data_IF_332468459295
#
_entry.id   IF_332468459295
#
_cell.length_a   1.000
_cell.length_b   1.000
_cell.length_c   1.000
_cell.angle_alpha   90.00
_cell.angle_beta   90.00
_cell.angle_gamma   90.00
#
_symmetry.space_group_name_H-M   'P 1'
#
loop_
_entity.id
_entity.type
_entity.pdbx_description
1 polymer ?
#
# COMPACT_ATOMS: atom_id res chain seq x y z
N UNK A 1 11.98 -7.20 50.06
CA UNK A 1 10.52 -7.74 49.56
C UNK A 1 9.98 -6.59 48.40
N UNK A 2 9.63 -7.19 47.73
CA UNK A 2 9.07 -6.37 46.61
C UNK A 2 6.94 -6.19 47.04
N UNK A 3 6.46 -4.77 46.99
CA UNK A 3 5.12 -4.98 47.11
C UNK A 3 4.27 -4.51 46.39
N UNK A 4 3.31 -5.06 46.06
CA UNK A 4 2.56 -5.00 44.82
C UNK A 4 1.20 -4.11 45.61
N UNK A 5 1.01 -3.09 45.60
CA UNK A 5 -0.11 -2.58 45.65
C UNK A 5 -1.30 -2.08 44.91
N UNK A 6 -2.46 -3.08 44.91
CA UNK A 6 -3.65 -2.62 43.99
C UNK A 6 -4.66 -1.39 44.35
N UNK A 7 -4.73 -1.00 43.87
CA UNK A 7 -5.44 0.05 44.11
C UNK A 7 -6.56 0.54 43.06
N UNK A 8 -7.91 -0.05 43.29
CA UNK A 8 -9.14 0.11 42.19
C UNK A 8 -9.91 1.44 42.90
N UNK A 9 -9.94 2.11 42.16
CA UNK A 9 -10.37 3.28 41.95
C UNK A 9 -11.98 3.23 40.66
N UNK A 10 -12.70 3.24 41.35
CA UNK A 10 -13.87 3.76 40.55
C UNK A 10 -14.56 5.04 40.14
N UNK A 11 -14.39 5.47 38.70
CA UNK A 11 -14.76 7.07 38.39
C UNK A 11 -15.77 6.83 37.94
N UNK A 12 -17.25 7.86 38.34
CA UNK A 12 -18.10 8.37 37.65
C UNK A 12 -18.33 8.76 36.62
N UNK A 13 -18.64 8.03 35.32
CA UNK A 13 -19.09 8.90 34.05
C UNK A 13 -19.75 9.98 34.47
N UNK A 14 -18.97 10.91 34.32
CA UNK A 14 -19.66 12.69 33.94
C UNK A 14 -20.06 12.32 32.87
N UNK A 15 -21.56 12.20 33.01
CA UNK A 15 -22.96 12.94 31.52
C UNK A 15 -23.31 11.72 31.17
N UNK A 16 -23.16 10.14 31.46
CA UNK A 16 -24.59 9.27 31.18
C UNK A 16 -25.72 9.04 32.06
N UNK A 17 -26.77 8.61 31.38
CA UNK A 17 -27.87 8.36 32.04
C UNK A 17 -27.98 6.87 32.96
N UNK A 18 -28.12 7.07 33.92
CA UNK A 18 -28.27 5.81 35.34
C UNK A 18 -28.56 4.25 34.63
N UNK A 19 -28.07 3.57 33.74
CA UNK A 19 -28.13 2.37 33.44
C UNK A 19 -26.97 1.46 32.92
N UNK A 20 -26.32 2.43 32.50
CA UNK A 20 -25.17 1.63 31.95
C UNK A 20 -23.39 1.67 32.24
N UNK A 21 -23.15 0.36 32.58
CA UNK A 21 -21.64 0.36 32.97
C UNK A 21 -20.47 1.11 33.81
N UNK A 22 -20.35 0.67 35.22
CA UNK A 22 -19.48 1.49 36.13
C UNK A 22 -18.34 0.85 35.45
N UNK A 23 -16.99 1.91 34.80
CA UNK A 23 -16.20 1.47 34.15
C UNK A 23 -15.28 1.35 35.41
N UNK A 24 -14.71 -0.02 35.62
CA UNK A 24 -13.50 -0.23 36.81
C UNK A 24 -12.14 0.21 35.78
N UNK A 25 -10.91 1.15 36.46
CA UNK A 25 -10.11 1.28 35.84
C UNK A 25 -8.67 0.83 36.86
N UNK A 26 -8.31 -0.03 36.49
CA UNK A 26 -7.64 -0.99 37.54
C UNK A 26 -6.20 -0.56 37.20
N UNK A 27 -5.69 0.30 37.89
CA UNK A 27 -4.15 0.86 38.47
C UNK A 27 -2.97 -0.18 38.91
N UNK A 28 -2.33 -1.01 38.41
CA UNK A 28 -1.28 -1.28 39.13
C UNK A 28 -0.20 -0.41 39.13
N UNK A 29 0.62 -0.41 40.26
CA UNK A 29 1.93 0.56 40.76
C UNK A 29 2.03 -0.49 41.11
N UNK A 30 3.92 -1.02 40.61
CA UNK A 30 5.02 -2.15 41.34
C UNK A 30 6.11 -0.69 41.35
N UNK A 31 6.58 -1.04 42.86
CA UNK A 31 7.63 0.13 43.50
C UNK A 31 8.58 -1.15 43.80
N UNK A 32 9.52 -1.25 42.48
CA UNK A 32 10.78 -1.77 42.61
C UNK A 32 11.93 -1.23 43.85
N UNK A 33 12.39 -2.30 44.25
CA UNK A 33 13.48 -2.08 45.47
C UNK A 33 14.51 -0.89 45.05
N UNK A 34 15.07 -0.29 43.59
CA UNK A 34 15.58 0.64 42.92
C UNK A 34 15.22 1.68 43.00
N UNK A 35 13.85 2.12 43.64
CA UNK A 35 13.41 3.43 43.97
C UNK A 35 12.68 3.84 42.09
N UNK A 36 12.67 3.21 41.33
CA UNK A 36 11.76 3.56 40.29
C UNK A 36 10.90 3.00 40.08
N UNK A 37 9.47 3.94 39.84
CA UNK A 37 8.12 3.37 39.37
C UNK A 37 8.01 3.22 38.64
N UNK A 38 7.18 2.22 38.00
CA UNK A 38 7.12 1.94 36.92
C UNK A 38 5.36 1.55 36.72
N UNK A 39 5.17 2.13 36.00
CA UNK A 39 3.50 2.28 35.85
C UNK A 39 2.96 1.62 34.74
N UNK A 40 2.29 0.50 34.65
CA UNK A 40 1.56 -0.44 33.74
C UNK A 40 0.53 -0.16 33.54
N UNK A 41 -0.39 0.63 32.40
CA UNK A 41 -1.40 0.32 32.01
C UNK A 41 -1.99 -0.56 31.19
N UNK A 42 -2.54 -1.40 31.79
CA UNK A 42 -3.22 -2.39 30.53
C UNK A 42 -4.75 -2.46 30.18
N UNK A 43 -4.88 -1.20 28.88
CA UNK A 43 -6.29 -0.43 28.61
C UNK A 43 -7.14 -1.84 27.38
N UNK A 44 -8.18 -1.97 27.56
CA UNK A 44 -9.04 -2.85 26.63
C UNK A 44 -9.66 -1.98 25.36
N UNK A 45 -9.62 -2.22 24.16
CA UNK A 45 -9.80 -2.17 23.24
C UNK A 45 -10.94 -0.84 23.14
N UNK A 46 -11.55 -0.49 23.70
CA UNK A 46 -12.44 0.50 23.91
C UNK A 46 -12.16 1.89 24.16
N UNK A 47 -10.85 2.50 24.66
CA UNK A 47 -10.98 3.47 25.55
C UNK A 47 -9.74 4.44 25.05
N UNK A 48 -9.43 4.40 23.72
CA UNK A 48 -8.52 5.76 22.86
C UNK A 48 -9.17 7.08 22.73
N UNK A 49 -10.64 6.83 22.06
CA UNK A 49 -11.03 8.08 22.24
C UNK A 49 -11.01 9.14 23.34
N UNK A 50 -11.28 8.72 24.62
CA UNK A 50 -11.64 9.36 26.27
C UNK A 50 -10.45 9.74 26.32
N UNK A 51 -9.01 9.20 26.17
CA UNK A 51 -7.54 9.73 26.91
C UNK A 51 -6.93 10.66 25.88
N UNK A 52 -7.58 10.82 24.50
CA UNK A 52 -6.97 11.64 23.74
C UNK A 52 -7.94 12.93 24.01
N UNK A 53 -9.24 13.30 24.40
CA UNK A 53 -10.06 14.33 24.85
C UNK A 53 -9.80 14.31 26.31
N UNK A 54 -9.45 14.10 27.28
CA UNK A 54 -8.62 14.27 28.58
C UNK A 54 -7.24 14.95 28.48
N UNK A 55 -6.07 14.31 27.66
CA UNK A 55 -4.87 15.08 27.34
C UNK A 55 -5.42 16.09 26.53
N UNK A 56 -6.21 16.65 25.71
CA UNK A 56 -6.52 17.62 24.98
C UNK A 56 -6.79 18.98 26.12
N UNK A 57 -7.47 18.49 27.21
CA UNK A 57 -8.35 19.46 28.31
C UNK A 57 -7.06 20.06 29.52
N UNK A 58 -6.03 19.34 29.22
CA UNK A 58 -5.01 19.33 30.51
C UNK A 58 -3.94 20.37 29.84
N UNK A 59 -3.67 20.85 28.74
CA UNK A 59 -2.99 22.02 27.76
C UNK A 59 -1.45 22.22 28.48
N UNK A 60 -1.17 21.21 28.55
CA UNK A 60 0.30 20.37 28.74
C UNK A 60 1.28 20.09 27.05
N UNK A 61 0.88 20.83 26.39
CA UNK A 61 1.84 20.46 25.25
C UNK A 61 2.12 22.00 24.09
N UNK A 62 3.44 22.23 24.18
CA UNK A 62 4.11 23.24 23.21
C UNK A 62 3.72 21.81 22.42
N UNK A 63 3.47 21.94 21.11
CA UNK A 63 3.03 21.95 19.90
C UNK A 63 4.91 20.76 19.29
N UNK A 64 5.74 20.21 19.87
CA UNK A 64 6.59 19.66 19.29
C UNK A 64 6.20 17.99 19.45
N UNK A 65 6.51 17.45 18.25
CA UNK A 65 6.40 15.63 17.90
C UNK A 65 5.34 15.01 18.80
N UNK A 66 4.21 15.24 18.05
CA UNK A 66 3.25 13.63 18.46
C UNK A 66 2.62 13.37 17.42
N UNK A 67 3.72 12.91 16.49
CA UNK A 67 3.56 11.84 15.34
C UNK A 67 4.01 10.12 16.03
N UNK A 68 3.98 9.88 17.18
CA UNK A 68 4.25 8.77 17.82
C UNK A 68 3.36 8.31 18.78
N UNK A 69 2.02 7.34 18.47
CA UNK A 69 1.77 5.91 18.86
C UNK A 69 0.87 5.46 18.22
N UNK A 70 0.63 4.47 17.22
CA UNK A 70 0.07 3.81 16.17
C UNK A 70 0.89 3.00 15.31
N UNK A 71 2.01 3.42 15.11
CA UNK A 71 2.77 2.87 13.76
C UNK A 71 3.28 1.33 14.88
N UNK A 72 2.27 0.43 14.84
CA UNK A 72 2.73 -0.74 15.01
C UNK A 72 4.05 -1.29 14.27
N UNK A 73 5.16 -1.57 14.60
CA UNK A 73 6.96 -1.62 14.08
C UNK A 73 5.86 -2.11 12.91
N UNK A 74 6.19 -1.28 11.77
CA UNK A 74 6.06 -2.33 10.50
C UNK A 74 7.08 -3.41 10.05
N UNK A 75 6.94 -4.04 9.32
CA UNK A 75 7.72 -5.07 9.04
C UNK A 75 8.50 -4.19 8.29
N UNK A 76 10.06 -5.03 8.01
CA UNK A 76 10.84 -4.46 6.94
C UNK A 76 10.35 -4.70 5.80
N UNK A 77 9.75 -5.78 5.54
CA UNK A 77 8.61 -5.53 4.01
C UNK A 77 7.67 -5.22 3.78
N UNK A 78 7.25 -4.73 4.44
CA UNK A 78 6.13 -3.72 4.92
C UNK A 78 6.72 -2.60 4.42
N UNK A 79 8.06 -1.49 4.93
CA UNK A 79 8.64 -0.47 4.24
C UNK A 79 9.44 -0.16 3.04
N UNK A 80 9.54 -1.39 2.50
CA UNK A 80 10.25 -1.80 1.23
C UNK A 80 9.18 -2.06 0.26
N UNK A 81 8.25 -2.56 0.61
CA UNK A 81 6.67 -2.67 -0.65
C UNK A 81 6.18 -1.27 -0.53
N UNK A 82 5.94 -0.14 0.91
CA UNK A 82 5.39 0.63 0.60
C UNK A 82 6.25 1.65 -0.58
N UNK A 83 7.99 1.36 -0.10
CA UNK A 83 8.55 2.43 -1.28
C UNK A 83 8.31 1.80 -3.07
N UNK A 84 7.93 0.55 -2.95
CA UNK A 84 7.86 0.08 -4.36
C UNK A 84 6.49 0.75 -4.89
N UNK A 85 5.23 0.99 -3.77
CA UNK A 85 4.16 1.33 -3.79
C UNK A 85 3.96 2.67 -4.30
N UNK A 86 4.76 3.66 -3.58
CA UNK A 86 5.54 5.19 -3.98
C UNK A 86 5.88 4.88 -5.05
N UNK A 87 6.93 4.56 -5.80
CA UNK A 87 7.50 4.03 -7.35
C UNK A 87 6.64 3.95 -8.22
N UNK A 88 5.50 2.82 -8.03
CA UNK A 88 4.26 2.79 -8.84
C UNK A 88 3.45 4.04 -9.03
N UNK A 89 3.24 5.00 -8.02
CA UNK A 89 2.62 5.87 -8.35
C UNK A 89 3.26 7.41 -9.65
N UNK A 90 4.25 6.84 -9.58
CA UNK A 90 5.20 8.00 -10.90
C UNK A 90 4.96 7.33 -12.32
N UNK A 91 4.09 6.14 -12.37
CA UNK A 91 3.49 5.59 -13.23
C UNK A 91 2.24 6.21 -13.81
N UNK A 92 1.51 6.87 -12.83
CA UNK A 92 0.19 7.57 -13.19
C UNK A 92 -0.07 7.79 -14.57
N UNK A 93 -1.00 7.92 -15.31
CA UNK A 93 -1.59 8.35 -16.12
C UNK A 93 -0.37 8.18 -17.55
N UNK A 94 0.71 7.30 -17.24
CA UNK A 94 1.70 7.30 -18.82
C UNK A 94 2.05 5.23 -18.69
N UNK A 95 1.53 4.61 -17.83
CA UNK A 95 1.52 3.27 -17.87
C UNK A 95 0.32 2.50 -19.02
N UNK A 96 -0.75 3.03 -19.04
CA UNK A 96 -1.91 2.64 -19.27
C UNK A 96 -1.64 2.00 -21.25
N UNK A 97 -1.85 0.74 -21.53
CA UNK A 97 -3.01 0.24 -20.65
C UNK A 97 -1.85 -0.89 -19.30
N UNK A 98 -1.00 -0.86 -19.30
CA UNK A 98 -0.10 -1.88 -18.37
C UNK A 98 -0.29 -1.62 -17.08
N UNK A 99 0.09 -2.10 -15.99
CA UNK A 99 -0.33 -1.77 -14.62
C UNK A 99 1.17 -0.91 -14.46
N UNK A 100 0.92 -0.36 -13.32
CA UNK A 100 1.48 0.44 -11.55
C UNK A 100 2.59 -0.07 -10.96
N UNK A 101 3.92 -0.36 -11.64
CA UNK A 101 4.65 -1.51 -10.89
C UNK A 101 5.77 -0.39 -10.57
N UNK A 102 6.00 -0.73 -9.35
CA UNK A 102 7.34 -0.32 -8.55
C UNK A 102 8.44 -1.15 -7.73
N UNK A 103 9.53 -1.29 -8.18
CA UNK A 103 10.67 -2.36 -7.55
C UNK A 103 11.53 -1.33 -6.70
N UNK A 104 12.15 -1.92 -6.28
CA UNK A 104 13.63 -1.95 -5.26
C UNK A 104 14.38 -2.91 -4.92
N UNK A 105 15.57 -2.92 -5.01
CA UNK A 105 16.84 -3.61 -4.74
C UNK A 105 17.08 -3.52 -3.52
N UNK A 106 17.41 -3.91 -2.69
CA UNK A 106 17.67 -4.04 -1.09
C UNK A 106 18.91 -4.80 -1.02
N UNK A 107 20.39 -4.50 -0.42
CA UNK A 107 21.26 -5.13 0.12
C UNK A 107 21.65 -4.48 1.26
N UNK A 108 22.03 -5.61 2.39
CA UNK A 108 22.19 -5.40 3.81
C UNK A 108 21.14 -4.55 4.55
N UNK A 109 19.94 -4.25 4.03
CA UNK A 109 18.81 -3.37 5.02
C UNK A 109 19.08 -2.43 4.31
N UNK A 110 20.00 -2.03 3.14
CA UNK A 110 19.63 -0.42 2.46
C UNK A 110 19.50 -0.60 0.87
N UNK A 111 18.18 -0.08 0.69
CA UNK A 111 17.59 0.21 -0.88
C UNK A 111 19.00 0.90 -1.72
N UNK A 112 19.53 -0.42 -2.54
CA UNK A 112 20.80 0.38 -3.84
C UNK A 112 20.18 0.72 -4.84
N UNK A 113 19.11 0.43 -5.26
CA UNK A 113 18.69 1.00 -6.68
C UNK A 113 16.67 1.09 -6.31
N UNK A 114 16.65 1.75 -7.27
CA UNK A 114 14.58 1.63 -7.33
C UNK A 114 14.50 2.11 -8.99
N UNK A 115 12.88 1.58 -9.33
CA UNK A 115 13.00 1.45 -10.48
C UNK A 115 11.56 1.51 -10.93
N UNK A 116 10.43 1.86 -11.49
CA UNK A 116 9.19 1.78 -11.48
C UNK A 116 8.97 1.70 -13.24
N UNK A 117 7.82 1.14 -13.54
CA UNK A 117 7.36 1.32 -15.11
C UNK A 117 6.56 2.52 -15.35
N UNK A 118 8.10 2.97 -16.56
CA UNK A 118 7.13 4.63 -16.99
C UNK A 118 6.28 4.45 -17.79
N UNK A 119 5.97 4.02 -18.57
CA UNK A 119 5.34 3.98 -20.14
C UNK A 119 5.04 2.19 -20.76
N UNK A 120 3.90 2.08 -20.90
CA UNK A 120 3.60 1.05 -21.77
C UNK A 120 4.41 0.56 -23.13
N UNK A 121 4.60 -0.12 -23.13
CA UNK A 121 5.88 -0.91 -24.09
C UNK A 121 7.38 -0.58 -23.91
N UNK A 122 8.05 0.44 -22.39
CA UNK A 122 9.22 0.58 -22.43
C UNK A 122 9.39 -0.72 -21.09
N UNK A 123 10.95 -0.84 -20.52
CA UNK A 123 11.30 -1.78 -19.37
C UNK A 123 10.26 -1.72 -18.62
N UNK A 124 10.05 -2.86 -17.77
CA UNK A 124 9.22 -2.95 -16.86
C UNK A 124 9.91 -2.38 -15.26
N UNK A 125 9.67 -2.70 -14.15
CA UNK A 125 10.36 -1.50 -12.64
C UNK A 125 10.90 -2.66 -12.68
N UNK A 126 10.72 -3.54 -12.61
CA UNK A 126 12.46 -4.59 -12.00
C UNK A 126 14.09 -4.45 -13.18
N UNK A 127 13.48 -4.52 -14.13
CA UNK A 127 14.37 -4.06 -15.03
C UNK A 127 15.08 -2.68 -15.16
N UNK A 128 14.39 -1.69 -14.99
CA UNK A 128 14.70 -0.08 -14.74
C UNK A 128 15.51 0.09 -12.99
N UNK A 129 14.80 -1.10 -12.38
CA UNK A 129 15.82 -1.20 -11.12
C UNK A 129 17.21 -1.55 -11.19
N UNK A 130 16.83 -2.97 -11.84
CA UNK A 130 18.47 -3.30 -12.32
C UNK A 130 19.56 -2.29 -13.14
N UNK A 131 19.16 -2.15 -14.21
CA UNK A 131 19.80 -0.82 -15.10
C UNK A 131 20.29 0.49 -14.53
N UNK A 132 18.97 0.61 -13.35
CA UNK A 132 19.89 2.02 -12.21
C UNK A 132 20.75 1.51 -11.16
N UNK A 133 20.72 0.39 -11.07
CA UNK A 133 22.05 -0.42 -10.57
C UNK A 133 23.31 -0.59 -11.01
N UNK A 134 23.03 -0.73 -11.83
CA UNK A 134 24.42 -1.07 -13.03
C UNK A 134 24.93 0.38 -13.89
N UNK A 135 23.90 1.18 -13.71
CA UNK A 135 24.29 2.37 -14.06
C UNK A 135 25.15 3.43 -13.06
N UNK A 136 24.95 3.01 -11.62
CA UNK A 136 25.22 3.30 -10.33
C UNK A 136 26.33 2.66 -9.85
N UNK A 137 26.68 1.56 -10.46
CA UNK A 137 27.57 0.51 -9.22
C UNK A 137 28.58 0.11 -10.26
N UNK A 138 28.12 0.09 -11.79
CA UNK A 138 28.81 -0.75 -12.78
C UNK A 138 28.59 -2.30 -13.13
N UNK A 139 28.48 -3.11 -14.33
CA UNK A 139 27.63 -4.36 -14.33
C UNK A 139 28.48 -5.52 -13.67
N UNK A 140 29.44 -5.39 -13.71
CA UNK A 140 30.69 -6.54 -13.49
C UNK A 140 30.30 -6.69 -11.64
N UNK A 141 30.14 -5.25 -11.05
CA UNK A 141 30.30 -5.31 -9.62
C UNK A 141 28.54 -5.37 -9.06
N UNK A 142 27.12 -5.41 -10.01
CA UNK A 142 26.29 -5.97 -9.92
C UNK A 142 25.91 -7.33 -9.74
N UNK A 143 26.87 -8.10 -10.75
CA UNK A 143 26.35 -9.30 -11.24
C UNK A 143 27.20 -9.71 -10.00
N UNK A 144 28.23 -9.79 -9.25
CA UNK A 144 28.66 -10.24 -7.91
C UNK A 144 28.12 -9.73 -6.81
N UNK A 145 26.80 -9.04 -6.63
CA UNK A 145 26.35 -8.46 -5.42
C UNK A 145 24.73 -9.02 -5.43
N UNK A 146 24.46 -8.97 -6.83
CA UNK A 146 22.53 -9.20 -6.99
C UNK A 146 22.42 -10.97 -6.36
N UNK A 147 23.23 -11.85 -6.48
CA UNK A 147 22.94 -13.44 -5.66
C UNK A 147 22.55 -13.00 -3.93
N UNK A 148 23.08 -11.70 -3.66
CA UNK A 148 23.24 -11.42 -1.96
C UNK A 148 22.14 -10.14 -1.63
N UNK A 149 20.99 -10.05 -2.88
CA UNK A 149 20.58 -8.71 -2.77
C UNK A 149 18.92 -9.65 -2.43
N UNK A 150 18.17 -9.07 -2.02
CA UNK A 150 16.76 -8.98 -2.60
C UNK A 150 16.11 -7.79 -3.02
N UNK A 151 14.97 -8.69 -3.64
CA UNK A 151 14.57 -7.44 -4.84
C UNK A 151 12.51 -7.70 -4.25
N UNK A 152 12.54 -6.35 -4.56
CA UNK A 152 10.74 -6.04 -3.91
C UNK A 152 9.91 -5.56 -5.08
N UNK A 153 8.98 -6.00 -5.33
CA UNK A 153 8.33 -5.78 -6.24
C UNK A 153 6.50 -5.93 -6.21
N UNK A 154 5.56 -4.49 -5.90
CA UNK A 154 4.50 -4.95 -6.03
C UNK A 154 3.15 -5.53 -6.69
N UNK A 155 3.57 -5.87 -7.76
CA UNK A 155 3.11 -6.95 -8.71
C UNK A 155 3.83 -8.25 -9.07
N UNK A 156 3.43 -9.61 -9.23
CA UNK A 156 4.19 -10.57 -9.92
C UNK A 156 4.74 -10.21 -10.84
N UNK A 157 6.54 -10.82 -10.93
CA UNK A 157 6.88 -10.61 -12.11
C UNK A 157 6.33 -11.13 -13.21
N UNK A 158 6.48 -10.52 -14.71
CA UNK A 158 6.06 -10.89 -15.88
C UNK A 158 6.74 -12.21 -16.11
N UNK A 159 6.24 -13.30 -16.60
CA UNK A 159 6.01 -14.63 -16.94
C UNK A 159 5.72 -15.06 -18.47
N UNK A 160 5.10 -14.34 -19.55
CA UNK A 160 5.20 -14.28 -21.26
C UNK A 160 6.35 -13.36 -21.66
N UNK A 161 6.50 -13.36 -22.81
CA UNK A 161 7.25 -12.60 -23.55
C UNK A 161 6.25 -11.83 -24.07
N UNK A 162 6.38 -10.57 -24.24
CA UNK A 162 4.95 -9.36 -24.87
C UNK A 162 6.53 -8.92 -25.66
N UNK A 163 6.03 -7.36 -25.60
CA UNK A 163 6.74 -6.67 -26.05
C UNK A 163 7.98 -6.35 -25.66
N UNK A 164 8.90 -6.91 -24.22
CA UNK A 164 10.00 -7.09 -23.76
C UNK A 164 9.63 -8.34 -22.62
N UNK A 165 11.23 -8.95 -22.80
CA UNK A 165 11.50 -9.98 -22.64
C UNK A 165 10.73 -10.28 -20.87
N UNK A 166 10.24 -11.63 -20.58
CA UNK A 166 9.94 -11.91 -19.13
C UNK A 166 11.15 -11.21 -17.81
N UNK A 167 9.91 -10.35 -17.02
CA UNK A 167 10.98 -10.34 -15.96
C UNK A 167 11.44 -11.45 -15.52
N UNK A 168 10.51 -12.42 -14.87
CA UNK A 168 11.33 -13.44 -13.98
C UNK A 168 12.57 -13.94 -14.81
N UNK A 169 12.59 -14.25 -15.86
CA UNK A 169 14.13 -15.06 -16.42
C UNK A 169 15.23 -13.96 -16.60
N UNK A 170 14.65 -12.37 -16.15
CA UNK A 170 16.10 -11.49 -16.37
C UNK A 170 16.36 -11.99 -14.14
N UNK A 171 15.35 -11.82 -13.47
CA UNK A 171 15.85 -12.16 -12.25
C UNK A 171 16.41 -13.46 -12.11
N UNK A 172 15.80 -14.55 -12.61
CA UNK A 172 17.24 -15.75 -12.94
C UNK A 172 18.26 -15.61 -13.65
N UNK A 173 18.73 -14.90 -14.28
CA UNK A 173 20.08 -14.34 -14.80
C UNK A 173 20.49 -13.87 -13.93
N UNK A 174 19.82 -12.80 -13.22
CA UNK A 174 21.08 -12.30 -11.67
C UNK A 174 20.99 -13.33 -10.47
N UNK A 175 20.44 -14.12 -10.24
CA UNK A 175 20.40 -15.16 -9.49
C UNK A 175 20.11 -14.05 -7.87
N UNK A 176 18.87 -13.69 -7.98
CA UNK A 176 18.83 -12.98 -6.80
C UNK A 176 18.53 -13.72 -5.79
N UNK A 177 19.10 -13.35 -3.97
CA UNK A 177 18.69 -14.30 -3.23
C UNK A 177 17.29 -14.59 -3.10
N UNK A 178 16.49 -13.39 -3.15
CA UNK A 178 15.23 -13.69 -2.67
C UNK A 178 13.68 -12.37 -3.70
N UNK A 179 13.19 -13.06 -3.88
CA UNK A 179 12.74 -11.82 -4.19
C UNK A 179 11.27 -11.79 -3.48
N UNK A 180 10.37 -10.79 -3.11
CA UNK A 180 9.53 -10.36 -2.09
C UNK A 180 8.20 -9.55 -3.43
N UNK A 181 7.30 -10.08 -3.24
CA UNK A 181 6.38 -10.00 -4.39
C UNK A 181 4.97 -9.49 -3.11
N UNK A 182 4.30 -8.14 -4.13
CA UNK A 182 3.02 -7.48 -3.19
C UNK A 182 1.95 -8.55 -3.35
N UNK A 183 1.21 -8.46 -4.43
CA UNK A 183 0.04 -9.06 -4.96
C UNK A 183 0.48 -10.37 -6.34
N UNK A 184 -0.12 -11.43 -6.53
CA UNK A 184 -0.26 -11.46 -7.58
C UNK A 184 -1.37 -11.42 -8.83
N UNK A 185 -0.31 -11.06 -10.24
CA UNK A 185 -0.79 -11.35 -11.10
C UNK A 185 -2.13 -12.06 -11.10
N UNK A 186 -3.63 -11.51 -11.24
CA UNK A 186 -4.78 -11.90 -11.71
C UNK A 186 -4.91 -12.78 -13.26
N UNK A 187 -4.14 -12.05 -14.07
CA UNK A 187 -4.40 -12.92 -15.68
C UNK A 187 -3.80 -13.90 -15.50
N UNK A 188 -4.56 -14.89 -15.97
CA UNK A 188 -4.63 -16.13 -16.28
C UNK A 188 -2.85 -16.50 -17.08
N UNK A 189 -2.99 -15.45 -18.04
CA UNK A 189 -1.36 -15.76 -18.76
C UNK A 189 -0.02 -15.85 -17.48
N UNK A 190 -0.44 -15.45 -16.36
CA UNK A 190 1.06 -14.79 -15.40
C UNK A 190 0.81 -15.39 -14.16
N UNK A 191 -0.84 -15.87 -13.27
CA UNK A 191 -0.72 -16.25 -12.11
C UNK A 191 -0.47 -17.09 -11.89
N UNK A 192 0.90 -17.42 -10.91
CA UNK A 192 1.77 -18.15 -10.23
C UNK A 192 2.85 -18.50 -10.78
N UNK A 193 3.26 -18.36 -12.49
CA UNK A 193 3.93 -18.40 -13.83
C UNK A 193 5.23 -18.07 -13.05
N UNK A 194 5.29 -16.53 -12.94
CA UNK A 194 6.56 -16.03 -12.79
C UNK A 194 7.06 -16.19 -11.59
N UNK A 195 6.12 -16.23 -10.28
CA UNK A 195 6.95 -17.13 -8.96
C UNK A 195 7.67 -18.59 -9.37
N UNK A 196 6.55 -19.62 -10.15
CA UNK A 196 7.31 -21.05 -9.87
C UNK A 196 8.57 -20.78 -11.17
N UNK A 197 8.46 -20.09 -11.77
CA UNK A 197 10.28 -20.32 -12.56
C UNK A 197 11.15 -19.27 -11.82
N UNK A 198 10.82 -18.52 -10.60
CA UNK A 198 11.60 -17.83 -9.96
C UNK A 198 12.22 -19.34 -8.52
N UNK A 199 11.35 -20.04 -8.08
CA UNK A 199 11.29 -21.00 -7.13
C UNK A 199 11.98 -22.20 -8.07
N UNK A 200 11.50 -22.97 -9.35
CA UNK A 200 12.27 -23.57 -9.73
C UNK A 200 13.94 -23.16 -10.17
N UNK A 201 14.22 -22.40 -10.42
CA UNK A 201 15.74 -21.83 -10.15
C UNK A 201 16.31 -21.42 -9.22
N UNK A 202 15.51 -21.98 -8.44
CA UNK A 202 16.47 -22.34 -6.92
C UNK A 202 15.95 -20.54 -5.87
N UNK A 203 15.43 -19.30 -6.61
CA UNK A 203 14.98 -18.35 -6.20
C UNK A 203 13.99 -18.19 -4.79
N UNK A 204 14.36 -17.66 -3.61
CA UNK A 204 13.28 -18.13 -2.84
C UNK A 204 11.77 -16.61 -2.92
N UNK A 205 10.60 -17.00 -2.93
CA UNK A 205 9.79 -16.22 -3.09
C UNK A 205 8.96 -15.61 -1.72
N UNK A 206 9.14 -14.45 -1.43
CA UNK A 206 7.61 -14.35 -0.40
C UNK A 206 7.05 -13.25 -1.38
N UNK A 207 5.18 -13.90 -0.96
CA UNK A 207 4.21 -13.53 -1.71
C UNK A 207 3.51 -12.81 -0.46
N UNK A 208 2.25 -11.85 -0.78
CA UNK A 208 1.36 -11.35 0.01
C UNK A 208 1.99 -10.16 0.82
N UNK A 209 2.73 -9.26 0.37
CA UNK A 209 3.06 -8.22 1.82
C UNK A 209 1.74 -6.90 0.83
N UNK A 210 1.45 -6.70 1.68
CA UNK A 210 0.33 -5.21 1.53
C UNK A 210 -0.33 -5.52 0.64
N UNK A 211 -1.08 -7.35 0.32
CA UNK A 211 -1.76 -7.15 -0.54
C UNK A 211 -2.67 -5.82 -0.84
N UNK A 212 -3.67 -5.75 -0.15
CA UNK A 212 -4.66 -4.73 -0.20
C UNK A 212 -4.26 -3.53 -0.76
N UNK A 213 -3.25 -2.92 -0.54
CA UNK A 213 -2.26 -1.90 -0.93
C UNK A 213 -2.13 -1.84 -2.43
N UNK A 214 -1.53 -3.03 -2.63
CA UNK A 214 -1.13 -3.35 -4.05
C UNK A 214 -2.15 -3.59 -5.23
N UNK A 215 -3.44 -3.77 -4.71
CA UNK A 215 -4.36 -4.29 -5.37
C UNK A 215 -5.76 -2.77 -5.39
N UNK A 216 -5.40 -1.55 -4.55
CA UNK A 216 -5.72 -0.33 -4.79
C UNK A 216 -4.85 0.27 -5.63
N UNK A 217 -3.83 0.34 -5.63
CA UNK A 217 -3.00 0.83 -6.69
C UNK A 217 -3.55 0.64 -8.08
N UNK A 218 -3.63 -0.81 -8.60
CA UNK A 218 -3.74 -1.80 -9.68
C UNK A 218 -5.45 -1.86 -10.04
N UNK A 219 -6.16 -1.46 -8.66
CA UNK A 219 -7.61 -1.12 -8.95
C UNK A 219 -8.47 -1.71 -10.49
N UNK A 220 -7.88 -1.11 -11.31
CA UNK A 220 -8.71 -0.66 -12.95
C UNK A 220 -8.17 -1.53 -13.41
N UNK A 221 -6.98 -2.00 -13.65
CA UNK A 221 -6.15 -2.65 -14.00
C UNK A 221 -6.83 -4.39 -13.59
N UNK A 222 -6.92 -4.85 -12.44
CA UNK A 222 -7.43 -5.80 -11.85
C UNK A 222 -9.20 -6.11 -11.97
N UNK A 223 -9.53 -4.68 -12.24
CA UNK A 223 -10.95 -5.47 -12.85
C UNK A 223 -11.16 -5.45 -14.11
N UNK A 224 -10.16 -4.99 -15.01
CA UNK A 224 -10.98 -5.46 -16.41
C UNK A 224 -9.78 -7.02 -16.50
N UNK A 225 -9.11 -7.00 -15.86
CA UNK A 225 -8.45 -8.63 -16.30
C UNK A 225 -8.89 -9.63 -15.28
N UNK A 226 -9.78 -9.19 -14.14
CA UNK A 226 -10.62 -10.80 -13.23
C UNK A 226 -12.16 -10.32 -13.75
N UNK A 227 -12.53 -9.33 -14.40
CA UNK A 227 -14.29 -9.10 -14.04
C UNK A 227 -14.39 -8.64 -15.64
N UNK A 228 -13.41 -8.71 -16.55
CA UNK A 228 -13.86 -8.16 -18.03
C UNK A 228 -14.70 -6.78 -18.41
N UNK A 229 -14.49 -6.29 -17.42
CA UNK A 229 -15.10 -5.04 -17.39
C UNK A 229 -14.30 -3.28 -17.07
N UNK A 230 -14.82 -2.67 -17.37
CA UNK A 230 -13.48 -1.28 -17.56
C UNK A 230 -13.83 -1.11 -15.65
N UNK A 231 -13.25 -0.52 -14.75
CA UNK A 231 -13.32 0.34 -14.22
C UNK A 231 -14.17 1.47 -14.15
N UNK A 232 -14.96 2.00 -13.61
CA UNK A 232 -15.83 2.92 -13.79
C UNK A 232 -16.23 3.84 -12.36
N UNK A 233 -15.46 4.83 -12.74
CA UNK A 233 -15.81 6.33 -12.26
C UNK A 233 -17.02 7.25 -12.18
N UNK A 234 -18.22 7.38 -11.54
CA UNK A 234 -18.79 7.96 -11.32
C UNK A 234 -18.59 9.26 -10.89
N UNK A 235 -18.35 10.18 -11.83
CA UNK A 235 -18.64 11.63 -11.06
C UNK A 235 -19.45 12.34 -10.91
N UNK A 236 -20.47 13.13 -9.67
CA UNK A 236 -21.76 14.21 -9.94
C UNK A 236 -21.16 15.31 -8.83
N UNK A 237 -21.74 16.34 -9.41
CA UNK A 237 -22.25 17.43 -8.70
C UNK A 237 -23.71 18.27 -8.63
N UNK A 238 -23.98 17.60 -7.34
CA UNK A 238 -25.25 18.19 -6.80
C UNK A 238 -25.17 19.29 -5.43
N UNK A 239 -26.15 20.20 -5.93
CA UNK A 239 -26.23 21.37 -4.84
C UNK A 239 -26.90 20.28 -3.27
N UNK A 240 -27.25 21.34 -2.19
CA UNK A 240 -27.37 20.06 -0.72
C UNK A 240 -28.83 20.04 -1.14
N UNK A 241 -29.78 20.76 -1.66
CA UNK A 241 -31.20 19.84 -1.99
C UNK A 241 -31.32 19.01 -3.24
N UNK A 242 -30.07 18.49 -3.46
CA UNK A 242 -29.84 17.14 -4.16
C UNK A 242 -30.56 17.82 -5.73
N UNK A 243 -30.16 19.14 -5.87
CA UNK A 243 -30.85 19.35 -7.63
C UNK A 243 -29.82 18.99 -8.45
N UNK A 244 -29.23 18.20 -9.30
CA UNK A 244 -28.49 18.64 -10.06
C UNK A 244 -28.56 19.69 -11.44
N UNK A 245 -29.99 20.05 -11.80
CA UNK A 245 -30.58 21.13 -12.33
C UNK A 245 -31.79 22.05 -12.07
N UNK A 246 -31.63 23.09 -11.62
CA UNK A 246 -32.77 23.58 -12.12
C UNK A 246 -33.34 23.81 -13.67
N UNK A 247 -34.84 23.91 -13.58
CA UNK A 247 -35.10 24.27 -14.97
C UNK A 247 -34.84 25.66 -15.62
N UNK A 248 -33.78 25.78 -16.44
CA UNK A 248 -33.14 27.30 -16.54
C UNK A 248 -32.85 26.93 -18.62
N UNK A 249 -33.65 27.25 -18.98
CA UNK A 249 -33.05 27.42 -20.41
C UNK A 249 -32.37 29.13 -20.29
N UNK A 250 -30.93 28.26 -20.31
CA UNK A 250 -30.45 29.03 -21.76
C UNK A 250 -28.46 28.34 -21.15
N UNK A 251 -28.36 28.48 -22.79
CA UNK A 251 -26.83 27.87 -22.99
C UNK A 251 -25.81 26.97 -22.15
N UNK A 252 -25.41 26.27 -22.96
CA UNK A 252 -24.58 24.90 -22.86
C UNK A 252 -23.26 25.31 -22.29
N UNK A 253 -22.71 24.68 -21.37
CA UNK A 253 -21.66 23.91 -20.93
C UNK A 253 -21.06 24.06 -19.60
N UNK A 254 -22.22 24.04 -18.35
CA UNK A 254 -21.72 24.06 -16.94
C UNK A 254 -22.66 23.28 -16.37
N UNK A 255 -22.12 21.88 -15.95
CA UNK A 255 -22.40 20.78 -15.35
C UNK A 255 -23.55 19.51 -15.67
N UNK A 256 -22.97 18.64 -15.58
CA UNK A 256 -23.93 17.01 -16.16
C UNK A 256 -22.43 16.18 -15.47
N UNK A 257 -23.33 14.94 -15.40
CA UNK A 257 -23.11 13.42 -15.01
C UNK A 257 -21.86 13.38 -16.01
N UNK A 258 -20.64 13.17 -15.28
CA UNK A 258 -19.62 12.54 -16.30
C UNK A 258 -19.32 10.87 -16.16
N UNK A 259 -19.74 10.69 -16.84
CA UNK A 259 -19.08 8.98 -16.66
C UNK A 259 -17.38 8.98 -17.40
N UNK A 260 -16.98 8.73 -16.69
CA UNK A 260 -15.20 8.75 -17.20
C UNK A 260 -15.49 7.15 -16.86
N UNK A 261 -14.92 6.69 -18.10
CA UNK A 261 -14.31 5.33 -18.66
C UNK A 261 -12.92 5.19 -18.80
N UNK A 262 -11.89 4.94 -17.74
CA UNK A 262 -10.25 4.60 -18.05
C UNK A 262 -10.09 3.75 -19.15
N UNK A 263 -10.72 2.87 -20.31
CA UNK A 263 -10.12 2.17 -20.91
C UNK A 263 -10.70 2.72 -22.22
N UNK A 264 -9.62 3.21 -22.81
CA UNK A 264 -10.27 3.43 -24.30
C UNK A 264 -10.14 2.92 -25.22
N UNK A 265 -9.59 1.50 -24.73
CA UNK A 265 -9.07 0.43 -25.94
C UNK A 265 -10.60 -0.35 -26.31
N UNK A 266 -11.73 -0.76 -25.75
CA UNK A 266 -12.44 -1.53 -26.31
C UNK A 266 -13.65 -1.14 -26.59
N UNK A 267 -13.96 -0.08 -27.04
CA UNK A 267 -15.09 0.19 -27.96
C UNK A 267 -14.79 -0.75 -29.06
N UNK A 268 -15.40 -1.81 -29.49
CA UNK A 268 -14.98 -1.60 -31.18
C UNK A 268 -14.98 -1.05 -32.20
N UNK A 269 -14.33 -0.65 -33.20
CA UNK A 269 -14.81 -0.01 -34.63
C UNK A 269 -15.98 -0.05 -34.89
N UNK A 270 -16.83 0.74 -33.91
CA UNK A 270 -18.28 -0.06 -34.70
C UNK A 270 -18.82 2.30 -34.31
N UNK A 271 -18.97 2.60 -35.30
CA UNK A 271 -19.18 4.62 -35.01
C UNK A 271 -20.81 3.71 -34.36
N UNK A 272 -21.87 3.04 -33.98
CA UNK A 272 -23.30 3.30 -33.47
C UNK A 272 -23.57 2.62 -32.35
N UNK A 273 -22.05 2.94 -31.14
CA UNK A 273 -22.48 2.38 -30.20
C UNK A 273 -21.85 3.62 -29.20
N UNK A 274 -21.86 4.80 -29.51
CA UNK A 274 -21.52 5.54 -28.22
C UNK A 274 -22.73 6.20 -28.29
N UNK A 275 -23.56 5.87 -27.55
CA UNK A 275 -24.77 6.30 -26.89
C UNK A 275 -24.86 5.98 -25.01
N UNK A 276 -24.08 6.79 -24.73
CA UNK A 276 -24.15 8.15 -23.63
C UNK A 276 -23.59 8.95 -23.12
#
# INVERSE_FOLDING_TARGET
MDWVALSLYAVPSLGAPYSSIVCWIIFLTTVLSSGRIGLIIIISKVHLVTIISLLLSLNLTQPCDLNLTFAGIMNKDELYMQRCLQLAQNGLGTTYPNPLVGSVIVYENKIISEGWHQKAGKPHAEVNAINNAIKKLGEEKFEKIAPKCSIYVNLEPCSHTGKTPPCALLLVRYNFKEVIVGTLDPHDKVAGRGIKILEEAGISCKTGILVDKCNEVNKRFFSFHKYKKPYVLLKWAQTNDAISRRNLRLRSNLFGLQIHTAYKGCINNDPQKTLF
#
